data_IF_251345614252
#
_entry.id   IF_251345614252
#
_cell.length_a   1.000
_cell.length_b   1.000
_cell.length_c   1.000
_cell.angle_alpha   90.00
_cell.angle_beta   90.00
_cell.angle_gamma   90.00
#
_symmetry.space_group_name_H-M   'P 1'
#
loop_
_entity.id
_entity.type
_entity.pdbx_description
1 polymer ?
#
# COMPACT_ATOMS: atom_id res chain seq x y z
N UNK A 1 19.36 -12.91 31.39
CA UNK A 1 19.29 -13.58 29.72
C UNK A 1 18.33 -12.26 29.28
N UNK A 2 16.54 -12.48 30.30
CA UNK A 2 15.48 -11.32 29.53
C UNK A 2 15.67 -9.97 29.65
N UNK A 3 16.34 -9.56 30.52
CA UNK A 3 17.04 -8.23 30.33
C UNK A 3 18.14 -7.43 29.11
N UNK A 4 18.68 -8.34 28.60
CA UNK A 4 19.57 -8.42 27.41
C UNK A 4 18.10 -8.44 26.26
N UNK A 5 17.57 -9.52 26.25
CA UNK A 5 16.55 -9.56 25.06
C UNK A 5 15.60 -8.82 25.17
N UNK A 6 15.48 -8.44 25.87
CA UNK A 6 13.76 -7.08 25.91
C UNK A 6 14.80 -5.60 25.38
N UNK A 7 15.91 -5.47 25.90
CA UNK A 7 16.87 -4.42 25.37
C UNK A 7 17.22 -4.50 23.82
N UNK A 8 17.95 -5.51 23.15
CA UNK A 8 18.22 -5.56 21.79
C UNK A 8 16.55 -5.90 21.09
N UNK A 9 15.65 -6.30 21.88
CA UNK A 9 13.98 -6.42 20.90
C UNK A 9 13.91 -4.89 21.29
N UNK A 10 13.76 -3.97 21.50
CA UNK A 10 13.59 -2.89 21.97
C UNK A 10 14.26 -1.64 20.77
N UNK A 11 15.60 -1.86 21.09
CA UNK A 11 16.67 -0.98 20.42
C UNK A 11 16.04 -1.45 18.53
N UNK A 12 16.28 -2.76 18.54
CA UNK A 12 15.88 -3.44 16.98
C UNK A 12 14.64 -2.76 16.51
N UNK A 13 13.30 -2.66 17.43
CA UNK A 13 12.39 -2.06 16.72
C UNK A 13 11.78 -0.40 17.26
N UNK A 14 12.45 -0.09 17.27
CA UNK A 14 13.07 1.60 18.05
C UNK A 14 12.38 2.36 16.94
N UNK A 15 12.98 2.81 15.82
CA UNK A 15 12.87 3.43 14.36
C UNK A 15 11.76 2.91 13.67
N UNK A 16 11.18 1.42 13.85
CA UNK A 16 10.05 0.98 13.05
C UNK A 16 8.65 1.50 13.95
N UNK A 17 8.91 1.34 15.41
CA UNK A 17 7.84 1.70 16.07
C UNK A 17 7.58 2.91 16.17
N UNK A 18 8.41 3.77 15.71
CA UNK A 18 9.15 5.68 15.49
C UNK A 18 8.15 5.84 14.54
N UNK A 19 8.16 5.16 13.18
CA UNK A 19 7.35 4.99 11.82
C UNK A 19 6.00 5.02 12.14
N UNK A 20 5.73 3.49 12.60
CA UNK A 20 4.53 3.30 12.97
C UNK A 20 2.98 4.57 13.69
N UNK A 21 4.12 4.73 15.05
CA UNK A 21 3.16 5.79 15.67
C UNK A 21 3.30 7.16 14.86
N UNK A 22 4.43 7.73 14.27
CA UNK A 22 4.01 9.11 13.49
C UNK A 22 3.06 8.46 12.35
N UNK A 23 2.98 7.67 11.31
CA UNK A 23 2.09 7.60 10.48
C UNK A 23 0.96 7.25 10.86
N UNK A 24 0.77 6.56 12.27
CA UNK A 24 -0.90 6.44 12.94
C UNK A 24 -1.19 7.85 12.72
N UNK A 25 -0.82 8.63 14.07
CA UNK A 25 -1.01 10.06 14.07
C UNK A 25 -1.40 10.79 12.22
N UNK A 26 -0.91 10.59 11.31
CA UNK A 26 -1.33 10.62 10.07
C UNK A 26 -2.66 10.23 9.46
N UNK A 27 -2.25 9.33 9.81
CA UNK A 27 -3.52 8.04 9.13
C UNK A 27 -4.65 8.77 9.99
N UNK A 28 -5.20 9.13 11.02
CA UNK A 28 -5.92 9.23 12.02
C UNK A 28 -6.21 11.03 11.84
N UNK A 29 -5.48 11.94 10.69
CA UNK A 29 -6.24 13.13 10.59
C UNK A 29 -5.56 13.50 9.12
N UNK A 30 -5.46 12.79 8.15
CA UNK A 30 -5.18 12.84 6.77
C UNK A 30 -5.46 14.11 6.35
N UNK A 31 -6.60 14.94 6.45
CA UNK A 31 -7.08 16.49 6.24
C UNK A 31 -6.07 17.21 6.99
N UNK A 32 -5.33 16.86 7.63
CA UNK A 32 -4.41 18.13 8.56
C UNK A 32 -2.51 17.63 7.55
N UNK A 33 -2.41 16.41 7.24
CA UNK A 33 -1.65 16.37 6.84
C UNK A 33 -1.32 15.55 5.13
N UNK A 34 -1.96 15.23 4.38
CA UNK A 34 -2.25 14.38 3.29
C UNK A 34 -2.19 16.07 2.77
N UNK A 35 -1.65 15.78 0.96
CA UNK A 35 -1.67 17.31 0.12
C UNK A 35 -3.32 17.42 -0.02
N UNK A 36 -3.37 18.53 -0.19
CA UNK A 36 -5.18 18.59 -0.75
C UNK A 36 -5.59 18.73 -2.30
N UNK A 37 -4.50 18.67 -3.12
CA UNK A 37 -4.48 18.21 -4.45
C UNK A 37 -3.26 17.37 -4.48
N UNK A 38 -3.41 16.13 -5.16
CA UNK A 38 -2.74 15.06 -6.12
C UNK A 38 -2.43 16.20 -6.77
N UNK A 39 -0.70 15.64 -7.30
CA UNK A 39 -0.40 16.14 -8.97
C UNK A 39 -1.03 14.79 -9.70
N UNK A 40 -1.84 15.67 -10.68
CA UNK A 40 -2.11 14.12 -12.22
C UNK A 40 -1.24 14.94 -13.44
N UNK A 41 -0.90 14.05 -14.27
CA UNK A 41 -0.03 13.39 -15.00
C UNK A 41 -0.91 13.48 -15.95
N UNK A 42 -1.15 13.86 -17.33
CA UNK A 42 -1.70 12.85 -18.27
C UNK A 42 -0.41 12.72 -19.72
N UNK A 43 -0.45 11.77 -20.31
CA UNK A 43 0.30 11.45 -21.61
C UNK A 43 -0.77 10.93 -22.52
N UNK A 44 -0.78 11.13 -23.67
CA UNK A 44 -1.24 10.50 -24.48
C UNK A 44 0.35 9.66 -25.65
N UNK A 45 -0.08 8.53 -25.66
CA UNK A 45 1.32 7.85 -26.60
C UNK A 45 0.37 6.73 -27.74
N UNK A 46 1.16 6.62 -28.64
CA UNK A 46 0.70 5.39 -29.54
C UNK A 46 1.70 4.01 -29.67
N UNK A 47 0.83 3.08 -28.86
CA UNK A 47 1.36 1.84 -28.99
C UNK A 47 1.04 0.95 -29.96
N UNK A 48 2.94 0.10 -30.43
CA UNK A 48 2.73 -0.22 -31.71
C UNK A 48 1.60 -1.36 -32.04
N UNK A 49 1.40 -2.33 -33.22
CA UNK A 49 0.29 -3.42 -32.91
C UNK A 49 1.17 -4.42 -32.28
N UNK A 50 2.88 -4.72 -33.04
CA UNK A 50 3.15 -5.35 -32.27
C UNK A 50 3.38 -5.60 -31.01
N UNK A 51 2.82 -4.39 -30.60
CA UNK A 51 3.90 -4.30 -28.58
C UNK A 51 2.37 -4.57 -28.17
N UNK A 52 0.73 -4.52 -28.96
CA UNK A 52 -0.29 -4.83 -28.31
C UNK A 52 -0.94 -5.77 -28.25
N UNK A 53 -0.54 -6.75 -29.78
CA UNK A 53 -1.17 -7.91 -30.23
C UNK A 53 -0.13 -9.24 -29.81
N UNK A 54 -0.87 -10.16 -29.20
CA UNK A 54 -0.04 -11.39 -29.41
C UNK A 54 -0.10 -11.98 -31.07
N UNK A 55 0.98 -12.36 -31.77
CA UNK A 55 1.45 -12.55 -32.89
C UNK A 55 0.20 -13.86 -32.80
N UNK A 56 0.14 -13.87 -34.10
CA UNK A 56 -1.03 -14.89 -34.73
C UNK A 56 -2.44 -15.19 -34.62
N UNK A 57 -2.83 -15.09 -32.83
CA UNK A 57 -4.32 -15.05 -32.64
C UNK A 57 -4.59 -13.13 -32.21
N UNK A 58 -5.95 -13.23 -33.14
CA UNK A 58 -6.72 -12.57 -33.34
C UNK A 58 -7.15 -11.30 -31.70
N UNK A 59 -6.84 -10.09 -32.24
CA UNK A 59 -6.82 -9.21 -31.52
C UNK A 59 -6.50 -9.57 -29.70
N UNK A 60 -6.04 -10.99 -29.69
CA UNK A 60 -5.50 -10.85 -27.66
C UNK A 60 -5.00 -9.74 -27.81
N UNK A 61 -4.60 -9.03 -26.68
CA UNK A 61 -3.91 -8.23 -26.10
C UNK A 61 -2.14 -9.22 -25.43
N UNK A 62 -1.13 -8.64 -26.12
CA UNK A 62 0.20 -9.05 -25.13
C UNK A 62 0.01 -8.00 -24.06
N UNK A 63 0.03 -8.65 -22.97
CA UNK A 63 0.15 -8.14 -21.55
C UNK A 63 1.11 -7.67 -21.23
N UNK A 64 2.11 -8.59 -21.09
CA UNK A 64 3.66 -8.74 -20.99
C UNK A 64 4.00 -7.69 -21.87
N UNK A 65 4.32 -7.74 -23.10
CA UNK A 65 5.14 -6.48 -23.85
C UNK A 65 4.40 -5.06 -24.30
N UNK A 66 3.12 -5.27 -23.47
CA UNK A 66 2.07 -3.75 -23.25
C UNK A 66 2.92 -3.36 -21.73
N UNK A 67 2.98 -3.70 -20.62
CA UNK A 67 2.97 -3.30 -19.39
C UNK A 67 4.63 -3.01 -19.07
N UNK A 68 5.85 -4.06 -19.99
CA UNK A 68 6.93 -3.18 -20.43
C UNK A 68 7.06 -1.98 -21.14
N UNK A 69 6.72 -2.04 -22.27
CA UNK A 69 6.12 -0.89 -23.12
C UNK A 69 5.83 0.69 -22.14
N UNK A 70 4.65 0.23 -21.62
CA UNK A 70 4.35 1.79 -20.91
C UNK A 70 5.13 1.81 -19.49
N UNK A 71 5.79 0.73 -18.71
CA UNK A 71 6.92 0.82 -17.51
C UNK A 71 7.99 1.58 -18.42
N UNK A 72 8.62 1.62 -19.56
CA UNK A 72 9.81 1.88 -20.26
C UNK A 72 9.15 3.71 -20.99
N UNK A 73 8.53 3.63 -21.84
CA UNK A 73 7.83 4.91 -22.36
C UNK A 73 7.58 6.09 -21.20
N UNK A 74 6.81 5.25 -20.30
CA UNK A 74 6.12 6.77 -19.40
C UNK A 74 6.63 6.69 -17.95
N UNK A 75 7.26 5.74 -17.22
CA UNK A 75 8.06 5.24 -16.31
C UNK A 75 7.14 5.26 -15.09
N UNK A 76 6.05 4.51 -15.82
CA UNK A 76 4.99 3.53 -14.64
C UNK A 76 5.48 3.13 -13.30
N UNK A 77 4.95 3.04 -12.44
CA UNK A 77 5.08 2.81 -11.07
C UNK A 77 3.96 2.13 -10.47
N UNK A 78 4.69 0.81 -9.92
CA UNK A 78 3.70 0.31 -8.55
C UNK A 78 3.39 -1.37 -9.73
N UNK A 79 2.68 -1.91 -9.22
CA UNK A 79 1.85 -3.16 -9.42
C UNK A 79 0.52 -3.06 -10.59
N UNK A 80 1.07 -3.36 -11.91
CA UNK A 80 -0.23 -3.31 -12.95
C UNK A 80 -1.27 -4.53 -12.34
N UNK A 81 -2.54 -3.89 -12.24
CA UNK A 81 -3.75 -4.84 -12.33
C UNK A 81 -4.19 -5.61 -13.70
N UNK A 82 -4.96 -6.52 -13.64
CA UNK A 82 -5.47 -7.24 -14.76
C UNK A 82 -5.91 -6.50 -15.73
N UNK A 83 -5.76 -6.83 -17.19
CA UNK A 83 -5.94 -6.21 -18.07
C UNK A 83 -7.82 -6.51 -18.23
N UNK A 84 -8.67 -4.91 -18.37
CA UNK A 84 -10.08 -5.18 -18.62
C UNK A 84 -10.04 -5.09 -20.06
N UNK A 85 -10.51 -5.82 -21.05
CA UNK A 85 -10.84 -6.29 -22.12
C UNK A 85 -12.21 -6.30 -22.55
N UNK A 86 -12.68 -5.19 -23.56
CA UNK A 86 -13.36 -5.25 -24.61
C UNK A 86 -13.69 -5.55 -25.97
N UNK A 87 -13.81 -5.91 -26.57
CA UNK A 87 -13.49 -6.20 -28.40
C UNK A 87 -14.95 -6.81 -28.71
N UNK A 88 -15.04 -6.21 -29.96
CA UNK A 88 -16.29 -6.29 -30.91
C UNK A 88 -15.36 -6.54 -32.66
N UNK A 89 -16.01 -7.40 -32.82
CA UNK A 89 -15.05 -7.95 -34.55
C UNK A 89 -16.32 -8.58 -35.25
N UNK A 90 -16.03 -7.97 -36.05
CA UNK A 90 -17.37 -8.23 -37.21
C UNK A 90 -16.01 -8.54 -38.25
N UNK A 91 -16.55 -9.50 -39.45
CA UNK A 91 -16.33 -10.07 -40.86
C UNK A 91 -14.73 -10.14 -40.52
N UNK A 92 -13.82 -10.52 -39.28
CA UNK A 92 -12.94 -10.55 -38.91
C UNK A 92 -11.88 -9.84 -38.85
N UNK A 93 -12.35 -8.13 -38.89
CA UNK A 93 -11.57 -6.59 -38.45
C UNK A 93 -12.43 -6.51 -36.80
N UNK A 94 -11.53 -5.82 -36.34
CA UNK A 94 -11.76 -5.31 -34.99
C UNK A 94 -12.46 -4.18 -35.08
N UNK A 95 -14.05 -3.79 -35.13
CA UNK A 95 -14.42 -2.89 -35.13
C UNK A 95 -14.46 -1.89 -34.01
N UNK A 96 -14.23 -1.96 -32.84
CA UNK A 96 -14.18 -1.42 -31.16
C UNK A 96 -13.53 -2.67 -30.51
N UNK A 97 -12.20 -2.13 -29.97
CA UNK A 97 -11.42 -2.64 -28.81
C UNK A 97 -11.27 -1.35 -28.04
N UNK A 98 -10.88 -1.79 -26.95
CA UNK A 98 -11.03 -1.15 -25.67
C UNK A 98 -10.40 -2.09 -24.49
N UNK A 99 -9.02 -1.43 -24.16
CA UNK A 99 -8.62 -2.09 -22.88
C UNK A 99 -8.06 -1.04 -22.36
N UNK A 100 -7.95 -1.00 -20.98
CA UNK A 100 -8.20 -0.41 -19.49
C UNK A 100 -7.01 -1.22 -18.78
N UNK A 101 -6.19 -0.58 -17.69
CA UNK A 101 -5.23 -1.25 -16.67
C UNK A 101 -4.61 -0.07 -15.68
N UNK A 102 -4.61 -0.42 -14.43
CA UNK A 102 -4.29 0.09 -13.58
C UNK A 102 -3.25 -0.29 -12.97
N UNK A 103 -2.19 0.91 -12.49
CA UNK A 103 -0.69 0.63 -11.61
C UNK A 103 -0.68 1.14 -10.35
N UNK A 104 -1.04 0.03 -10.01
CA UNK A 104 -1.35 1.08 -8.50
C UNK A 104 -0.10 0.66 -7.10
N UNK A 105 0.73 1.44 -6.85
CA UNK A 105 1.62 1.94 -5.29
C UNK A 105 1.90 3.11 -4.44
N UNK A 106 1.88 2.68 -3.73
CA UNK A 106 2.12 3.48 -2.10
C UNK A 106 2.59 4.85 -2.61
N UNK A 107 1.02 5.87 -2.10
CA UNK A 107 1.11 7.16 -2.49
C UNK A 107 0.93 7.34 -3.93
N UNK A 108 0.64 6.15 -4.86
CA UNK A 108 0.32 6.36 -6.46
C UNK A 108 -0.67 5.66 -6.79
N UNK A 109 -1.06 6.19 -8.59
CA UNK A 109 -2.33 5.30 -8.90
C UNK A 109 -1.82 6.13 -10.58
N UNK A 110 -1.78 4.93 -11.60
CA UNK A 110 -1.66 5.29 -12.95
C UNK A 110 -3.00 4.20 -13.68
N UNK A 111 -3.97 4.98 -14.30
CA UNK A 111 -4.73 4.53 -15.48
C UNK A 111 -4.71 4.69 -16.82
N UNK A 112 -4.72 3.65 -17.50
CA UNK A 112 -4.09 3.17 -18.79
C UNK A 112 -5.26 3.03 -19.95
N UNK A 113 -6.00 4.00 -20.23
CA UNK A 113 -7.46 3.34 -21.53
C UNK A 113 -6.58 3.22 -22.94
N UNK A 114 -6.58 2.28 -23.68
CA UNK A 114 -5.97 2.26 -24.88
C UNK A 114 -7.05 2.15 -25.79
N UNK A 115 -7.22 2.37 -27.03
CA UNK A 115 -7.94 2.45 -28.03
C UNK A 115 -7.37 1.34 -29.04
N UNK A 116 -7.60 -0.10 -29.19
CA UNK A 116 -6.89 -1.13 -29.24
C UNK A 116 -7.13 -1.21 -31.23
N UNK A 117 -7.84 -0.05 -31.59
CA UNK A 117 -8.26 -0.23 -32.92
C UNK A 117 -7.19 0.94 -33.83
N UNK A 118 -6.80 1.75 -33.10
CA UNK A 118 -5.44 3.14 -33.52
C UNK A 118 -4.42 2.96 -33.00
N UNK A 119 -4.55 2.12 -31.78
CA UNK A 119 -3.27 2.12 -30.54
C UNK A 119 -3.16 3.41 -29.92
N UNK A 120 -3.90 4.37 -29.95
CA UNK A 120 -3.86 5.80 -29.08
C UNK A 120 -3.94 4.95 -27.27
N UNK A 121 -2.76 5.44 -26.81
CA UNK A 121 -3.06 5.08 -25.22
C UNK A 121 -3.15 6.28 -24.47
N UNK A 122 -4.12 6.59 -23.71
CA UNK A 122 -4.38 7.84 -22.47
C UNK A 122 -3.92 7.40 -21.42
N UNK A 123 -2.96 8.42 -20.80
CA UNK A 123 -2.70 7.27 -19.42
C UNK A 123 -2.87 8.56 -18.26
N UNK A 124 -3.21 8.40 -17.49
CA UNK A 124 -3.32 9.48 -16.25
C UNK A 124 -2.72 8.96 -15.20
N UNK A 125 -1.89 9.96 -14.70
CA UNK A 125 -0.86 9.44 -13.53
C UNK A 125 -0.59 10.08 -12.40
N UNK A 126 -1.64 9.73 -11.00
CA UNK A 126 -1.64 10.80 -10.06
C UNK A 126 -0.64 10.37 -8.87
N UNK A 127 -0.08 11.48 -8.39
CA UNK A 127 1.14 11.01 -7.35
C UNK A 127 0.13 11.99 -6.21
N UNK A 128 -0.32 10.96 -4.82
CA UNK A 128 -0.73 11.85 -3.55
C UNK A 128 -0.14 12.08 -2.35
N UNK A 129 1.22 12.13 -2.91
CA UNK A 129 2.97 13.27 -1.97
C UNK A 129 3.20 12.25 -0.88
N UNK A 130 3.92 12.58 -0.24
CA UNK A 130 4.85 11.63 0.72
C UNK A 130 4.03 11.15 1.95
N UNK A 131 3.20 11.44 2.44
CA UNK A 131 2.61 11.48 3.29
C UNK A 131 1.24 10.56 3.18
N UNK A 132 0.69 10.26 2.20
CA UNK A 132 -0.05 9.17 1.07
C UNK A 132 0.70 8.20 1.22
N UNK A 133 1.75 8.47 0.58
CA UNK A 133 3.03 6.98 0.48
C UNK A 133 3.46 6.46 1.97
N UNK A 134 3.72 7.11 3.11
CA UNK A 134 4.12 7.06 4.22
C UNK A 134 2.39 5.90 4.80
N UNK A 135 1.40 6.44 4.69
CA UNK A 135 -0.03 6.55 5.07
C UNK A 135 -0.13 5.10 4.30
N UNK A 136 0.09 4.33 3.07
CA UNK A 136 0.06 3.16 2.39
C UNK A 136 1.03 2.16 2.87
N UNK A 137 2.25 2.88 3.20
CA UNK A 137 3.55 1.58 3.54
C UNK A 137 2.77 1.16 5.05
N UNK A 138 2.27 2.19 5.89
CA UNK A 138 1.59 1.87 6.72
C UNK A 138 0.56 0.75 7.22
N UNK A 139 -0.65 0.73 6.30
CA UNK A 139 -1.38 -0.24 5.88
C UNK A 139 -1.24 -1.31 5.18
N UNK A 140 0.50 -1.63 4.29
CA UNK A 140 0.57 -2.75 3.46
C UNK A 140 -0.35 -2.15 2.29
N UNK A 141 -0.89 -0.84 2.30
CA UNK A 141 -1.58 -1.45 1.03
C UNK A 141 -0.52 -0.71 -0.47
N UNK A 142 -0.88 -1.66 -1.30
CA UNK A 142 -0.04 -1.38 -2.94
C UNK A 142 1.13 -1.60 -2.48
N UNK A 143 1.98 -2.34 -1.29
CA UNK A 143 3.26 -2.11 -1.11
C UNK A 143 3.91 -3.24 -1.50
N UNK A 144 3.40 -4.41 -2.15
CA UNK A 144 3.95 -5.72 -2.23
C UNK A 144 3.96 -6.86 -1.06
N UNK A 145 4.16 -8.01 -1.22
CA UNK A 145 4.19 -9.20 -0.32
C UNK A 145 5.44 -9.22 0.20
N UNK A 146 6.25 -8.67 0.30
CA UNK A 146 7.44 -8.34 1.19
C UNK A 146 7.77 -7.68 2.12
N UNK A 147 7.04 -6.11 1.93
CA UNK A 147 6.74 -5.29 3.09
C UNK A 147 5.31 -5.59 3.58
N UNK A 148 4.24 -6.57 3.38
CA UNK A 148 3.55 -6.92 4.06
C UNK A 148 3.96 -8.05 5.36
N UNK A 149 4.99 -8.97 4.67
CA UNK A 149 5.60 -9.78 6.03
C UNK A 149 6.35 -8.78 6.62
N UNK A 150 7.13 -7.68 6.22
CA UNK A 150 7.97 -6.82 7.52
C UNK A 150 7.04 -6.30 8.36
N UNK A 151 5.81 -6.14 7.92
CA UNK A 151 4.34 -5.75 8.93
C UNK A 151 4.43 -6.66 9.80
N UNK A 152 3.83 -7.48 9.41
CA UNK A 152 3.49 -8.76 10.21
C UNK A 152 4.61 -9.32 11.27
N UNK A 153 6.02 -9.53 10.84
CA UNK A 153 6.92 -9.73 11.37
C UNK A 153 7.39 -8.72 12.63
N UNK A 154 7.37 -7.34 12.12
CA UNK A 154 7.37 -6.53 13.32
C UNK A 154 6.29 -6.03 14.11
N UNK A 155 4.98 -6.24 13.72
CA UNK A 155 3.99 -6.92 14.56
C UNK A 155 4.22 -7.65 15.82
N UNK A 156 4.75 -9.14 15.26
CA UNK A 156 5.02 -10.05 15.98
C UNK A 156 5.99 -9.71 17.16
N UNK A 157 7.05 -8.94 16.85
CA UNK A 157 8.05 -8.35 17.76
C UNK A 157 7.68 -7.43 18.61
N UNK A 158 6.92 -6.78 18.45
CA UNK A 158 6.18 -5.88 19.07
C UNK A 158 5.63 -6.43 20.21
N UNK A 159 4.92 -7.73 20.04
CA UNK A 159 4.10 -8.81 21.06
C UNK A 159 5.34 -9.36 22.01
N UNK A 160 6.55 -9.60 21.54
CA UNK A 160 7.51 -10.43 22.13
C UNK A 160 7.69 -8.57 23.07
N UNK A 161 8.21 -7.92 22.42
CA UNK A 161 8.58 -6.63 23.24
C UNK A 161 7.65 -6.14 24.27
N UNK A 162 5.91 -6.34 24.29
CA UNK A 162 5.67 -6.30 25.46
C UNK A 162 5.35 -7.26 26.56
N UNK A 163 5.38 -8.68 25.90
CA UNK A 163 5.47 -9.45 27.01
C UNK A 163 6.71 -9.46 27.89
N UNK A 164 8.33 -9.39 27.10
CA UNK A 164 9.21 -9.05 27.81
C UNK A 164 9.55 -8.53 29.06
N UNK A 165 8.89 -7.19 28.27
CA UNK A 165 8.78 -6.20 29.50
C UNK A 165 7.60 -6.09 30.73
N UNK A 166 7.15 -7.49 30.59
CA UNK A 166 5.81 -7.83 31.50
C UNK A 166 6.48 -8.77 32.58
N UNK A 167 7.32 -9.86 31.75
CA UNK A 167 7.82 -10.81 32.55
C UNK A 167 9.06 -10.57 33.29
N UNK A 168 9.99 -9.18 33.19
CA UNK A 168 10.73 -8.17 33.54
C UNK A 168 10.12 -7.83 35.06
N UNK A 169 8.96 -7.58 35.02
CA UNK A 169 8.22 -7.10 36.17
C UNK A 169 7.75 -7.75 37.00
N UNK A 170 7.23 -9.12 36.95
CA UNK A 170 7.51 -10.04 37.91
C UNK A 170 7.79 -10.66 38.89
N UNK A 171 9.33 -10.67 38.84
CA UNK A 171 9.93 -10.74 40.29
C UNK A 171 9.93 -9.74 41.26
N UNK A 172 9.46 -8.06 40.62
CA UNK A 172 9.27 -7.16 41.26
C UNK A 172 8.06 -6.86 42.17
N UNK A 173 7.74 -7.18 42.98
CA UNK A 173 6.12 -7.97 43.65
C UNK A 173 5.46 -6.53 43.49
N UNK A 174 6.04 -5.42 44.01
CA UNK A 174 5.97 -3.52 44.49
C UNK A 174 5.08 -3.38 43.08
N UNK A 175 6.52 -3.31 42.08
CA UNK A 175 6.27 -2.50 41.18
C UNK A 175 5.19 -2.76 39.95
N UNK A 176 5.04 -4.74 40.15
CA UNK A 176 3.96 -5.54 39.41
C UNK A 176 2.70 -5.09 39.59
N UNK A 177 1.85 -5.41 41.13
CA UNK A 177 1.04 -4.68 41.39
C UNK A 177 0.68 -2.84 41.09
N UNK A 178 1.69 -1.97 41.22
CA UNK A 178 1.44 -0.91 40.75
C UNK A 178 0.85 -0.69 39.00
N UNK A 179 2.22 -1.66 38.54
CA UNK A 179 1.86 -1.67 37.02
C UNK A 179 0.05 -2.31 36.60
N UNK A 180 -0.19 -2.90 36.99
CA UNK A 180 -1.22 -3.73 37.27
C UNK A 180 -2.42 -2.52 37.22
N UNK A 181 -2.24 -1.81 38.19
CA UNK A 181 -3.61 -0.93 38.43
C UNK A 181 -3.37 0.39 37.36
N UNK A 182 -2.28 0.54 37.13
CA UNK A 182 -2.23 1.41 35.47
C UNK A 182 -2.68 1.01 34.28
N UNK A 183 -2.03 -0.49 34.05
CA UNK A 183 -2.77 -1.28 32.84
C UNK A 183 -4.40 -0.92 33.29
N UNK A 184 -5.02 -1.22 34.24
CA UNK A 184 -6.58 -1.42 34.45
C UNK A 184 -7.34 -0.03 34.45
N UNK A 185 -6.52 0.63 34.94
CA UNK A 185 -6.79 2.26 34.45
C UNK A 185 -6.75 2.61 33.08
N UNK A 186 -5.72 2.61 32.34
CA UNK A 186 -5.81 1.97 30.81
C UNK A 186 -6.51 2.00 30.18
N UNK A 187 -7.03 0.28 30.56
CA UNK A 187 -7.80 -0.24 29.89
C UNK A 187 -9.36 0.17 30.09
N UNK A 188 -9.87 0.33 31.41
CA UNK A 188 -10.79 0.93 31.75
C UNK A 188 -11.49 2.64 30.60
N UNK A 189 -10.14 3.20 30.88
CA UNK A 189 -10.51 4.41 30.25
C UNK A 189 -10.65 4.12 28.60
N UNK A 190 -9.61 3.25 28.02
CA UNK A 190 -10.58 3.14 26.29
C UNK A 190 -11.80 2.11 26.85
N UNK A 191 -12.11 1.39 27.42
CA UNK A 191 -13.46 1.14 27.35
C UNK A 191 -14.20 2.27 27.25
N UNK A 192 -14.31 3.05 28.13
CA UNK A 192 -14.92 4.45 28.40
C UNK A 192 -15.10 5.19 27.23
N UNK A 193 -14.00 5.06 26.76
CA UNK A 193 -14.11 6.58 25.38
C UNK A 193 -14.92 5.27 24.48
N UNK A 194 -14.70 4.01 24.59
CA UNK A 194 -15.59 3.55 23.72
C UNK A 194 -17.02 3.44 23.35
N UNK A 195 -17.03 3.05 24.58
CA UNK A 195 -18.51 3.00 24.63
C UNK A 195 -19.42 4.54 25.09
N UNK A 196 -18.75 5.63 25.10
CA UNK A 196 -19.25 6.81 25.38
C UNK A 196 -18.74 8.00 24.10
N UNK A 197 -17.66 7.92 22.91
CA UNK A 197 -17.32 8.33 22.11
C UNK A 197 -16.87 8.02 20.44
N UNK A 198 -17.58 6.44 20.40
CA UNK A 198 -17.82 5.70 19.23
C UNK A 198 -19.07 5.59 19.12
N UNK A 199 -19.50 6.21 17.86
CA UNK A 199 -21.16 6.39 17.37
C UNK A 199 -21.23 4.72 17.01
#
# INVERSE_FOLDING_TARGET
>A
VGARLHIYISMALLLVTLFFALTGITLNRPELFERKEPIIQQHTIIIPPQTLFLNGESFQPNRVALIDFLTQEVALRGTPSALDVYTEVEQGELVLGELSLDFKGPGYNATVFVDMTTGDADIETTNYGAVALLNDLHKGRNSGDVWKWFIDITALLMVFFVLTGVCLLLPKKKTFRISLQWMSFGSLLSLVIYFVAVP
#
